data_IF_899940683203
#
_entry.id   IF_899940683203
#
_cell.length_a   1.000
_cell.length_b   1.000
_cell.length_c   1.000
_cell.angle_alpha   90.00
_cell.angle_beta   90.00
_cell.angle_gamma   90.00
#
_symmetry.space_group_name_H-M   'P 1'
#
loop_
_entity.id
_entity.type
_entity.pdbx_description
1 polymer ?
#
# COMPACT_ATOMS: atom_id res chain seq x y z
N UNK A 1 6.41 20.64 12.44
CA UNK A 1 5.74 20.16 11.28
C UNK A 1 6.62 19.69 9.96
N UNK A 2 5.85 18.10 10.00
CA UNK A 2 6.68 17.16 9.23
C UNK A 2 6.58 17.25 7.37
N UNK A 3 7.33 17.30 7.21
CA UNK A 3 7.51 17.07 5.41
C UNK A 3 7.31 15.83 5.30
N UNK A 4 5.83 15.57 4.61
CA UNK A 4 5.69 14.11 3.81
C UNK A 4 5.28 14.24 2.50
N UNK A 5 5.90 13.65 1.91
CA UNK A 5 5.56 13.09 0.18
C UNK A 5 4.44 12.83 -0.20
N UNK A 6 3.05 13.45 -0.49
CA UNK A 6 1.92 12.76 -0.92
C UNK A 6 2.02 12.92 -2.26
N UNK A 7 1.85 11.52 -3.03
CA UNK A 7 1.58 11.59 -4.42
C UNK A 7 0.30 11.96 -5.10
N UNK A 8 0.52 12.73 -6.48
CA UNK A 8 -0.42 13.49 -6.95
C UNK A 8 -1.45 12.54 -7.66
N UNK A 9 -0.98 11.19 -8.13
CA UNK A 9 -1.74 10.62 -8.78
C UNK A 9 -1.96 9.31 -8.31
N UNK A 10 -3.40 8.43 -8.08
CA UNK A 10 -3.86 7.62 -7.31
C UNK A 10 -3.79 6.56 -8.46
N UNK A 11 -3.63 5.75 -7.84
CA UNK A 11 -3.86 3.76 -9.09
C UNK A 11 -4.42 3.04 -8.31
N UNK A 12 -5.99 3.07 -9.10
CA UNK A 12 -6.67 1.95 -8.15
C UNK A 12 -6.00 0.30 -8.62
N UNK A 13 -6.55 -0.54 -7.59
CA UNK A 13 -5.96 -2.06 -7.96
C UNK A 13 -7.15 -2.81 -7.51
N UNK A 14 -7.79 -3.17 -8.61
CA UNK A 14 -9.17 -3.83 -8.69
C UNK A 14 -9.05 -5.32 -8.89
N UNK A 15 -7.54 -5.76 -8.83
CA UNK A 15 -7.56 -7.32 -8.33
C UNK A 15 -6.68 -7.57 -7.18
N UNK A 16 -7.39 -8.38 -7.32
CA UNK A 16 -6.87 -9.25 -5.67
C UNK A 16 -5.55 -9.69 -5.84
N UNK A 17 -5.61 -10.63 -6.67
CA UNK A 17 -3.69 -11.14 -6.47
C UNK A 17 -2.71 -9.61 -6.43
N UNK A 18 -2.70 -8.74 -7.44
CA UNK A 18 -2.55 -7.14 -7.21
C UNK A 18 -2.32 -6.89 -6.07
N UNK A 19 -3.46 -6.71 -5.68
CA UNK A 19 -3.78 -6.11 -3.92
C UNK A 19 -2.72 -7.27 -2.88
N UNK A 20 -3.14 -8.67 -2.88
CA UNK A 20 -1.93 -9.48 -1.88
C UNK A 20 -0.87 -9.38 -2.14
N UNK A 21 -0.57 -9.21 -3.22
CA UNK A 21 1.26 -8.85 -3.84
C UNK A 21 2.24 -7.52 -3.04
N UNK A 22 1.38 -6.63 -3.40
CA UNK A 22 1.44 -5.58 -2.90
C UNK A 22 1.38 -4.75 -1.07
N UNK A 23 0.44 -5.55 -0.78
CA UNK A 23 -0.10 -5.24 1.00
C UNK A 23 1.19 -6.47 1.57
N UNK A 24 1.67 -7.63 1.36
CA UNK A 24 2.50 -8.25 1.58
C UNK A 24 3.83 -7.73 1.16
N UNK A 25 4.23 -6.67 0.23
CA UNK A 25 5.20 -6.11 -0.35
C UNK A 25 5.45 -4.99 0.97
N UNK A 26 4.20 -4.17 1.12
CA UNK A 26 4.27 -3.40 2.58
C UNK A 26 4.50 -3.73 3.60
N UNK A 27 4.14 -5.03 3.85
CA UNK A 27 4.64 -5.75 5.43
C UNK A 27 5.55 -6.21 5.26
N UNK A 28 6.22 -6.58 4.37
CA UNK A 28 7.75 -6.99 4.55
C UNK A 28 8.87 -5.71 4.49
N UNK A 29 8.57 -4.32 3.83
CA UNK A 29 9.06 -2.97 3.98
C UNK A 29 9.06 -2.66 5.48
N UNK A 30 7.91 -3.13 6.45
CA UNK A 30 7.22 -2.27 7.38
C UNK A 30 7.98 -3.27 8.89
N UNK A 31 8.39 -4.20 8.62
CA UNK A 31 8.92 -5.64 9.04
C UNK A 31 10.72 -5.29 9.07
N UNK A 32 11.32 -4.23 8.51
CA UNK A 32 12.37 -3.98 8.48
C UNK A 32 12.78 -2.64 9.07
N UNK A 33 13.82 -3.15 10.35
CA UNK A 33 14.06 -1.97 11.43
C UNK A 33 14.58 -0.53 10.57
N UNK A 34 15.12 -0.82 9.30
CA UNK A 34 15.56 0.84 8.64
C UNK A 34 14.92 1.13 7.89
N UNK A 35 13.84 0.74 7.83
CA UNK A 35 12.39 1.49 7.12
C UNK A 35 11.88 2.21 8.11
N UNK A 36 11.71 4.14 7.83
CA UNK A 36 11.19 4.75 8.59
C UNK A 36 9.80 5.33 8.51
N UNK A 37 9.35 5.15 7.05
CA UNK A 37 7.90 5.16 6.84
C UNK A 37 7.94 4.46 5.11
N UNK A 38 6.48 4.39 4.96
CA UNK A 38 6.24 3.18 3.48
C UNK A 38 5.26 4.70 3.07
N UNK A 39 5.87 5.07 1.65
CA UNK A 39 4.04 5.59 1.12
C UNK A 39 3.86 4.98 -0.24
N UNK A 40 2.48 5.12 -0.57
CA UNK A 40 2.48 4.45 -1.62
C UNK A 40 1.28 5.33 -1.91
N UNK A 41 1.04 5.22 -3.66
CA UNK A 41 0.38 5.92 -4.38
C UNK A 41 -1.12 4.87 -4.75
N UNK A 42 -0.93 3.28 -4.71
CA UNK A 42 -2.19 2.23 -4.61
C UNK A 42 -3.76 2.92 -3.51
N UNK A 43 -4.85 2.61 -4.21
CA UNK A 43 -6.29 2.73 -3.76
C UNK A 43 -6.50 1.06 -4.02
N UNK A 44 -6.35 0.59 -2.91
CA UNK A 44 -7.22 -0.95 -3.15
C UNK A 44 -8.80 -0.95 -3.09
N UNK A 45 -9.52 -1.07 -3.42
CA UNK A 45 -11.24 -1.32 -3.60
C UNK A 45 -11.33 -1.67 -2.46
N UNK A 46 -12.52 -1.11 -1.91
CA UNK A 46 -12.74 -2.01 -0.87
C UNK A 46 -13.72 -3.40 -1.08
N UNK A 47 -14.02 -3.83 -2.21
CA UNK A 47 -14.35 -5.06 -2.48
C UNK A 47 -13.16 -6.33 -2.31
N UNK A 48 -11.96 -5.26 -2.83
CA UNK A 48 -10.87 -6.37 -2.88
C UNK A 48 -10.44 -6.64 -1.56
N UNK A 49 -10.05 -5.57 -0.50
CA UNK A 49 -9.92 -5.50 0.89
C UNK A 49 -10.82 -6.37 1.24
N UNK A 50 -12.18 -6.57 1.26
CA UNK A 50 -12.96 -7.57 1.51
C UNK A 50 -12.90 -8.95 1.77
N UNK A 51 -12.15 -9.56 0.51
CA UNK A 51 -11.87 -10.32 -0.18
C UNK A 51 -10.42 -10.86 0.76
N UNK A 52 -9.60 -10.03 0.95
CA UNK A 52 -8.33 -10.38 1.95
C UNK A 52 -8.53 -10.64 3.38
N UNK A 53 -9.78 -10.40 3.67
CA UNK A 53 -9.94 -10.53 5.45
C UNK A 53 -10.80 -11.88 5.41
#
# INVERSE_FOLDING_TARGET
ADVIWNPQNRIEIDNYKKAEQVIKLIDLLEDDDDVKSVHSNFDISESVMAELG
#
